data_IF_820332050477
#
_entry.id   IF_820332050477
#
_cell.length_a   1.000
_cell.length_b   1.000
_cell.length_c   1.000
_cell.angle_alpha   90.00
_cell.angle_beta   90.00
_cell.angle_gamma   90.00
#
_symmetry.space_group_name_H-M   'P 1'
#
loop_
_entity.id
_entity.type
_entity.pdbx_description
1 polymer ?
#
# COMPACT_ATOMS: atom_id res chain seq x y z
N UNK A 1 -13.41 7.26 13.32
CA UNK A 1 -13.00 6.72 12.36
C UNK A 1 -10.95 5.64 12.03
N UNK A 2 -10.45 6.52 11.67
CA UNK A 2 -9.52 6.12 11.54
C UNK A 2 -8.26 5.15 13.18
N UNK A 3 -9.03 6.17 14.29
CA UNK A 3 -8.83 5.65 15.30
C UNK A 3 -9.36 4.54 15.82
N UNK A 4 -10.33 3.91 15.25
CA UNK A 4 -11.38 2.63 15.42
C UNK A 4 -10.85 1.97 14.71
N UNK A 5 -10.41 2.47 13.48
CA UNK A 5 -9.69 1.34 12.44
C UNK A 5 -8.15 1.25 13.13
N UNK A 6 -7.21 1.70 13.40
CA UNK A 6 -5.98 1.51 14.20
C UNK A 6 -6.56 0.67 15.45
N UNK A 7 -7.37 0.76 16.00
CA UNK A 7 -7.74 -0.59 17.26
C UNK A 7 -8.48 -1.50 16.78
N UNK A 8 -8.28 -1.93 15.92
CA UNK A 8 -9.38 -2.92 15.21
C UNK A 8 -7.78 -3.60 14.31
N UNK A 9 -6.76 -3.19 14.02
CA UNK A 9 -6.10 -3.13 12.67
C UNK A 9 -4.98 -4.87 13.29
N UNK A 10 -4.77 -4.80 14.07
CA UNK A 10 -3.59 -6.10 14.29
C UNK A 10 -4.57 -7.24 14.40
N UNK A 11 -5.79 -7.10 15.14
CA UNK A 11 -6.84 -8.15 14.98
C UNK A 11 -7.06 -8.64 13.35
N UNK A 12 -8.07 -7.41 12.67
CA UNK A 12 -7.84 -7.51 11.56
C UNK A 12 -6.67 -8.27 10.36
N UNK A 13 -5.47 -8.13 10.70
CA UNK A 13 -4.28 -8.47 9.96
C UNK A 13 -4.47 -9.78 10.38
N UNK A 14 -3.97 -9.88 11.18
CA UNK A 14 -3.78 -11.67 12.26
C UNK A 14 -5.33 -12.52 11.61
N UNK A 15 -6.59 -11.96 11.76
CA UNK A 15 -7.50 -12.74 11.03
C UNK A 15 -7.61 -12.52 9.30
N UNK A 16 -7.02 -11.80 8.91
CA UNK A 16 -7.07 -12.22 7.41
C UNK A 16 -5.38 -13.43 6.88
N UNK A 17 -4.71 -12.76 7.54
CA UNK A 17 -3.57 -14.09 7.45
C UNK A 17 -4.07 -15.68 7.41
N UNK A 18 -4.62 -15.41 8.60
CA UNK A 18 -5.47 -17.11 9.38
C UNK A 18 -6.05 -17.18 7.98
N UNK A 19 -6.93 -16.60 7.17
CA UNK A 19 -7.77 -16.94 6.30
C UNK A 19 -6.78 -17.24 4.57
N UNK A 20 -5.92 -16.16 4.62
CA UNK A 20 -5.20 -16.21 3.45
C UNK A 20 -4.29 -17.62 3.29
N UNK A 21 -4.15 -18.22 4.44
CA UNK A 21 -3.32 -19.49 4.97
C UNK A 21 -3.30 -20.52 4.94
N UNK A 22 -5.23 -20.61 5.75
CA UNK A 22 -5.84 -22.22 5.45
C UNK A 22 -6.84 -21.84 5.07
N UNK A 23 -6.58 -21.63 3.15
CA UNK A 23 -7.58 -21.42 2.22
C UNK A 23 -8.61 -22.05 2.48
N UNK A 24 -9.08 -23.21 3.65
CA UNK A 24 -10.51 -23.49 3.55
C UNK A 24 -11.14 -22.64 5.06
N UNK A 25 -10.86 -21.92 5.33
CA UNK A 25 -11.64 -21.51 6.57
C UNK A 25 -12.87 -20.34 5.96
N UNK A 26 -13.84 -20.01 6.51
CA UNK A 26 -15.18 -19.78 6.35
C UNK A 26 -14.56 -18.47 7.15
N UNK A 27 -14.85 -17.40 6.44
CA UNK A 27 -14.51 -15.80 6.00
C UNK A 27 -15.24 -15.74 7.61
N UNK A 28 -16.61 -16.06 7.52
CA UNK A 28 -17.60 -15.43 8.73
C UNK A 28 -17.64 -16.07 10.11
N UNK A 29 -16.72 -17.21 9.71
CA UNK A 29 -16.18 -17.97 11.19
C UNK A 29 -15.05 -17.50 11.54
N UNK A 30 -14.18 -17.06 10.86
CA UNK A 30 -13.22 -16.05 11.37
C UNK A 30 -13.39 -14.80 12.14
N UNK A 31 -14.45 -14.29 11.49
CA UNK A 31 -15.05 -13.34 11.38
C UNK A 31 -15.61 -13.11 12.87
N UNK A 32 -16.23 -14.20 13.45
CA UNK A 32 -16.81 -14.35 14.54
C UNK A 32 -16.07 -14.75 15.79
N UNK A 33 -14.99 -15.08 15.51
CA UNK A 33 -13.95 -15.77 16.21
C UNK A 33 -13.29 -14.29 16.53
N UNK A 34 -12.76 -13.36 15.89
CA UNK A 34 -12.36 -12.48 16.13
C UNK A 34 -13.00 -11.11 16.69
N UNK A 35 -14.11 -11.23 16.90
CA UNK A 35 -15.21 -10.14 17.11
C UNK A 35 -15.34 -9.20 15.78
N UNK A 36 -15.18 -8.95 14.77
CA UNK A 36 -15.06 -8.46 13.41
C UNK A 36 -16.02 -8.50 12.47
N UNK A 37 -16.18 -6.94 11.67
CA UNK A 37 -17.58 -7.31 11.16
C UNK A 37 -16.47 -8.31 9.83
N UNK A 38 -17.74 -8.73 8.97
CA UNK A 38 -17.13 -9.40 7.57
C UNK A 38 -16.96 -8.32 7.12
N UNK A 39 -17.55 -7.58 6.39
CA UNK A 39 -17.18 -6.86 5.21
C UNK A 39 -15.35 -6.09 5.44
N UNK A 40 -15.50 -6.25 6.85
CA UNK A 40 -13.99 -5.15 6.94
C UNK A 40 -12.96 -5.96 6.35
N UNK A 41 -13.13 -7.29 7.07
CA UNK A 41 -12.43 -8.53 7.01
C UNK A 41 -12.26 -9.09 5.61
N UNK A 42 -13.51 -9.36 4.58
CA UNK A 42 -13.00 -9.30 3.08
C UNK A 42 -12.26 -8.30 2.76
N UNK A 43 -13.02 -7.23 2.83
CA UNK A 43 -12.22 -5.55 2.57
C UNK A 43 -10.35 -6.01 2.57
N UNK A 44 -9.79 -6.16 3.93
CA UNK A 44 -8.55 -6.38 4.40
C UNK A 44 -8.06 -7.82 3.22
N UNK A 45 -8.90 -8.79 3.45
CA UNK A 45 -8.29 -9.86 2.24
C UNK A 45 -8.04 -9.67 0.90
N UNK A 46 -9.34 -9.06 0.07
CA UNK A 46 -9.47 -8.58 -0.57
C UNK A 46 -8.15 -7.49 -1.25
N UNK A 47 -7.73 -6.95 -0.02
CA UNK A 47 -6.28 -6.12 -0.79
C UNK A 47 -5.08 -6.43 -0.68
N UNK A 48 -5.07 -7.60 0.28
CA UNK A 48 -3.74 -8.43 0.32
C UNK A 48 -3.71 -9.62 -1.21
N UNK A 49 -4.54 -9.99 -1.02
CA UNK A 49 -4.68 -10.57 -2.86
C UNK A 49 -4.29 -9.83 -3.93
N UNK A 50 -4.72 -8.95 -3.93
CA UNK A 50 -4.64 -7.68 -5.03
C UNK A 50 -2.89 -7.35 -5.00
N UNK A 51 -2.33 -6.77 -3.44
CA UNK A 51 -1.17 -6.83 -3.69
C UNK A 51 -0.62 -8.03 -4.13
N UNK A 52 -0.45 -9.41 -3.94
CA UNK A 52 0.21 -10.11 -4.10
C UNK A 52 0.15 -10.86 -5.28
N UNK A 53 -0.78 -10.48 -6.03
CA UNK A 53 -0.86 -10.96 -7.21
C UNK A 53 -0.53 -9.45 -8.09
N UNK A 54 -0.51 -8.42 -7.65
CA UNK A 54 0.52 -7.61 -7.94
C UNK A 54 2.03 -7.88 -8.19
N UNK A 55 2.71 -8.19 -6.90
CA UNK A 55 4.00 -8.63 -7.20
C UNK A 55 4.44 -9.92 -7.72
N UNK A 56 3.39 -10.68 -8.09
CA UNK A 56 3.56 -11.84 -8.73
C UNK A 56 3.47 -11.61 -10.56
N UNK A 57 2.93 -11.30 -10.43
CA UNK A 57 2.84 -10.19 -11.46
C UNK A 57 4.13 -9.61 -12.51
N UNK A 58 4.81 -8.42 -11.37
CA UNK A 58 5.59 -7.80 -11.60
C UNK A 58 6.74 -8.33 -11.82
N UNK A 59 7.22 -9.55 -10.58
CA UNK A 59 7.99 -10.75 -10.61
C UNK A 59 8.27 -11.26 -12.21
N UNK A 60 7.00 -11.28 -12.79
CA UNK A 60 7.58 -12.04 -14.01
C UNK A 60 7.29 -11.10 -15.12
N UNK A 61 7.14 -10.39 -15.24
CA UNK A 61 7.12 -8.53 -15.95
C UNK A 61 8.76 -8.66 -16.10
N UNK A 62 9.18 -8.28 -15.05
CA UNK A 62 10.75 -8.34 -14.15
C UNK A 62 11.62 -8.96 -15.16
N UNK A 63 11.52 -10.73 -14.97
CA UNK A 63 11.93 -11.58 -15.30
C UNK A 63 12.40 -11.74 -17.05
N UNK A 64 10.96 -12.12 -17.65
CA UNK A 64 10.69 -11.15 -19.15
C UNK A 64 11.70 -10.48 -19.67
N UNK A 65 11.22 -9.56 -19.32
CA UNK A 65 12.05 -8.13 -19.64
C UNK A 65 13.54 -8.05 -19.49
N UNK A 66 13.96 -8.66 -18.65
CA UNK A 66 15.77 -8.92 -18.62
C UNK A 66 15.69 -9.78 -19.72
N UNK A 67 15.13 -10.93 -19.77
CA UNK A 67 15.38 -11.69 -21.06
C UNK A 67 15.23 -11.07 -22.37
N UNK A 68 14.49 -10.44 -22.23
CA UNK A 68 14.59 -9.87 -23.66
C UNK A 68 15.69 -8.75 -23.98
N UNK A 69 16.18 -8.21 -23.00
CA UNK A 69 16.85 -7.16 -22.98
C UNK A 69 18.37 -7.82 -23.35
N UNK A 70 18.79 -9.03 -23.18
CA UNK A 70 19.65 -9.90 -23.12
C UNK A 70 19.78 -10.31 -24.19
N UNK A 71 18.41 -10.48 -25.32
CA UNK A 71 18.95 -10.80 -26.65
C UNK A 71 18.60 -12.71 -26.68
N UNK A 72 18.22 -13.54 -25.71
CA UNK A 72 18.36 -14.43 -25.27
C UNK A 72 17.39 -15.20 -25.96
N UNK A 73 16.31 -14.60 -26.21
CA UNK A 73 15.40 -15.52 -27.03
C UNK A 73 14.28 -14.01 -28.03
N UNK A 74 13.17 -14.55 -28.75
CA UNK A 74 12.43 -13.60 -29.52
C UNK A 74 11.30 -13.22 -28.52
N UNK A 75 10.43 -12.19 -28.93
CA UNK A 75 10.03 -11.75 -28.05
C UNK A 75 7.97 -12.92 -28.16
N UNK A 76 8.03 -13.13 -28.78
CA UNK A 76 6.88 -14.47 -28.27
C UNK A 76 7.44 -15.51 -28.11
N UNK A 77 8.38 -16.52 -27.74
CA UNK A 77 8.89 -17.40 -27.21
C UNK A 77 9.01 -16.78 -25.57
N UNK A 78 9.43 -15.48 -25.30
CA UNK A 78 9.47 -15.11 -24.26
C UNK A 78 8.20 -15.08 -23.74
N UNK A 79 7.33 -14.39 -23.78
CA UNK A 79 6.14 -14.11 -23.89
C UNK A 79 5.38 -14.75 -23.49
N UNK A 80 5.23 -16.27 -24.19
CA UNK A 80 4.67 -17.76 -23.78
C UNK A 80 5.24 -18.06 -22.96
N UNK A 81 6.47 -18.08 -22.29
CA UNK A 81 7.16 -18.67 -21.70
C UNK A 81 6.16 -18.27 -20.51
N UNK A 82 6.13 -17.03 -20.15
CA UNK A 82 5.69 -16.13 -18.97
C UNK A 82 4.01 -16.18 -18.78
N UNK A 83 3.72 -16.14 -19.71
CA UNK A 83 1.99 -15.81 -20.06
C UNK A 83 1.64 -14.90 -19.95
N UNK A 84 2.71 -14.18 -20.99
CA UNK A 84 2.52 -12.66 -20.94
C UNK A 84 1.88 -12.48 -22.03
N UNK A 85 0.87 -11.25 -22.09
CA UNK A 85 0.73 -10.97 -23.47
C UNK A 85 1.73 -10.18 -24.78
N UNK A 86 2.27 -10.70 -25.50
CA UNK A 86 3.46 -10.04 -26.32
C UNK A 86 3.47 -8.76 -26.59
N UNK A 87 2.18 -7.87 -26.56
CA UNK A 87 2.58 -6.54 -26.90
C UNK A 87 2.22 -5.72 -25.50
N UNK A 88 2.49 -6.17 -24.53
CA UNK A 88 2.47 -5.72 -23.21
C UNK A 88 3.78 -5.84 -23.01
N UNK A 89 3.54 -6.87 -23.29
CA UNK A 89 5.78 -7.18 -23.17
C UNK A 89 6.76 -5.88 -23.84
N UNK A 90 6.18 -5.88 -24.72
CA UNK A 90 6.80 -5.23 -25.93
C UNK A 90 6.49 -3.80 -25.50
N UNK A 91 5.97 -3.40 -25.14
CA UNK A 91 5.39 -1.65 -24.34
C UNK A 91 6.30 -1.62 -22.85
N UNK A 92 6.12 -2.85 -22.84
CA UNK A 92 6.76 -2.85 -20.87
C UNK A 92 8.76 -2.33 -21.51
N UNK A 93 9.12 -3.50 -22.14
CA UNK A 93 10.46 -3.21 -22.67
C UNK A 93 10.68 -1.89 -23.17
N UNK A 94 10.12 -1.14 -24.21
CA UNK A 94 10.02 -0.36 -24.97
C UNK A 94 10.08 0.55 -23.78
N UNK A 95 9.30 1.06 -22.85
CA UNK A 95 9.00 1.93 -21.52
C UNK A 95 10.81 1.65 -20.97
N UNK A 96 11.04 0.32 -20.83
CA UNK A 96 12.84 0.29 -19.61
C UNK A 96 13.86 0.76 -20.75
N UNK A 97 13.95 0.70 -21.97
CA UNK A 97 14.72 0.64 -22.99
C UNK A 97 14.79 2.53 -22.84
N UNK A 98 13.68 3.51 -22.35
CA UNK A 98 13.74 5.30 -23.01
C UNK A 98 14.10 5.61 -21.04
N UNK A 99 13.68 4.45 -20.52
CA UNK A 99 14.22 5.52 -18.70
C UNK A 99 14.89 4.20 -18.07
N UNK A 100 16.02 5.04 -17.68
CA UNK A 100 17.18 4.12 -16.65
C UNK A 100 16.52 3.57 -15.44
N UNK A 101 15.67 4.05 -15.27
CA UNK A 101 15.41 2.83 -13.60
C UNK A 101 13.89 3.08 -13.52
N UNK A 102 13.59 2.59 -14.99
CA UNK A 102 12.04 2.12 -14.91
C UNK A 102 11.34 0.58 -14.36
N UNK A 103 10.70 0.80 -13.28
CA UNK A 103 10.01 -0.54 -12.74
C UNK A 103 9.05 -0.60 -13.57
N UNK A 104 8.27 -1.70 -13.40
CA UNK A 104 6.84 -2.14 -13.87
C UNK A 104 5.76 -2.05 -12.43
N UNK A 105 5.05 -0.85 -12.96
CA UNK A 105 4.12 -0.62 -11.70
C UNK A 105 2.63 -0.90 -12.53
N UNK A 106 1.66 -0.54 -11.73
CA UNK A 106 0.23 -0.61 -12.34
C UNK A 106 -0.41 0.37 -10.86
N UNK A 107 -1.53 0.81 -11.54
CA UNK A 107 -2.52 2.26 -10.85
C UNK A 107 -3.14 0.73 -9.73
N UNK A 108 -3.27 1.25 -8.28
CA UNK A 108 -3.88 0.47 -7.34
C UNK A 108 -6.11 0.80 -7.78
N UNK A 109 -6.66 -0.36 -8.35
CA UNK A 109 -7.95 -0.03 -8.78
C UNK A 109 -8.91 0.50 -7.57
N UNK A 110 -8.77 2.00 -7.00
CA UNK A 110 -9.68 2.26 -5.86
C UNK A 110 -10.38 3.77 -6.33
N UNK A 111 -12.15 3.18 -6.11
CA UNK A 111 -12.64 4.90 -6.19
C UNK A 111 -11.99 6.02 -7.65
N UNK A 112 -11.40 5.64 -8.80
CA UNK A 112 -11.13 6.24 -9.44
C UNK A 112 -9.46 7.36 -8.95
N UNK A 113 -9.28 7.27 -7.78
CA UNK A 113 -7.54 7.30 -7.75
C UNK A 113 -6.84 6.75 -8.14
N UNK A 114 -6.08 7.50 -8.65
CA UNK A 114 -4.47 7.40 -9.67
C UNK A 114 -3.18 6.66 -9.47
N UNK A 115 -2.93 6.53 -7.87
CA UNK A 115 -2.03 5.99 -7.13
C UNK A 115 -1.63 4.41 -7.61
N UNK A 116 -0.42 4.76 -8.03
CA UNK A 116 0.19 2.71 -8.09
C UNK A 116 1.15 2.58 -7.27
N UNK A 117 1.55 1.00 -7.28
CA UNK A 117 1.99 0.10 -6.01
C UNK A 117 3.32 1.27 -5.60
N UNK A 118 4.28 1.38 -6.59
CA UNK A 118 5.31 2.00 -6.13
C UNK A 118 5.26 3.37 -5.87
N UNK A 119 4.73 4.52 -6.35
CA UNK A 119 3.78 5.58 -5.69
C UNK A 119 3.43 5.78 -4.30
N UNK A 120 2.69 4.45 -3.95
CA UNK A 120 2.60 3.93 -2.66
C UNK A 120 3.74 3.89 -1.74
N UNK A 121 4.14 3.07 -2.19
CA UNK A 121 5.97 3.06 -1.89
C UNK A 121 6.80 4.14 -1.70
N UNK A 122 6.68 4.96 -1.88
CA UNK A 122 7.31 6.09 -1.95
C UNK A 122 6.86 6.91 -1.12
N UNK A 123 5.77 6.99 -0.83
CA UNK A 123 4.67 7.99 0.27
C UNK A 123 4.89 7.36 1.71
N UNK A 124 4.78 5.60 2.00
CA UNK A 124 5.75 5.10 2.87
C UNK A 124 7.00 5.50 3.01
N UNK A 125 7.63 5.54 2.48
CA UNK A 125 9.45 5.93 2.54
C UNK A 125 9.52 7.11 3.47
N UNK A 126 8.71 8.46 2.36
CA UNK A 126 9.02 9.84 3.03
C UNK A 126 8.20 9.91 4.30
N UNK A 127 7.06 8.77 4.49
CA UNK A 127 6.33 8.78 6.11
C UNK A 127 7.17 8.33 7.28
N UNK A 128 7.91 7.07 6.51
CA UNK A 128 9.30 6.32 7.29
C UNK A 128 10.16 7.73 7.68
N UNK A 129 10.70 8.55 6.69
CA UNK A 129 11.77 9.50 6.80
C UNK A 129 11.30 10.66 7.86
N UNK A 130 10.18 11.06 8.00
CA UNK A 130 9.56 12.10 8.54
C UNK A 130 9.98 11.73 10.13
N UNK A 131 8.76 10.61 10.42
CA UNK A 131 8.95 9.81 11.49
C UNK A 131 10.78 9.71 12.13
N UNK A 132 11.69 9.49 11.44
CA UNK A 132 12.67 9.38 11.89
C UNK A 132 13.38 11.00 12.20
N UNK A 133 13.10 11.52 11.74
CA UNK A 133 13.37 13.15 11.75
C UNK A 133 12.64 13.12 13.09
N UNK A 134 11.57 13.44 12.94
CA UNK A 134 10.82 13.46 14.22
C UNK A 134 11.44 13.74 15.71
N UNK A 135 11.99 11.80 15.57
CA UNK A 135 12.24 11.51 16.80
C UNK A 135 13.45 11.86 17.43
N UNK A 136 14.14 12.81 16.13
CA UNK A 136 15.55 12.90 16.45
C UNK A 136 15.32 14.43 16.94
N UNK A 137 14.55 15.00 16.88
CA UNK A 137 14.12 16.39 17.32
C UNK A 137 13.90 16.54 18.38
N UNK A 138 14.69 17.85 19.19
CA UNK A 138 14.34 17.97 20.36
C UNK A 138 12.87 18.34 21.33
N UNK A 139 11.96 18.29 20.63
CA UNK A 139 10.93 18.49 21.00
C UNK A 139 9.80 17.57 21.20
N UNK A 140 10.63 15.71 21.29
CA UNK A 140 9.44 14.54 21.73
C UNK A 140 8.47 14.86 21.40
N UNK A 141 8.14 14.97 19.19
CA UNK A 141 7.08 15.25 18.95
C UNK A 141 6.53 13.85 18.44
N UNK A 142 5.47 13.14 18.91
CA UNK A 142 4.95 12.39 18.30
C UNK A 142 4.89 11.26 17.25
N UNK A 143 5.52 10.13 17.08
CA UNK A 143 5.47 9.53 15.80
C UNK A 143 4.66 7.93 15.74
N UNK A 144 3.75 8.16 16.24
CA UNK A 144 2.88 6.79 16.51
C UNK A 144 2.24 7.03 15.00
N UNK A 145 1.63 5.64 14.66
CA UNK A 145 0.41 4.90 13.57
C UNK A 145 -0.37 6.16 13.62
N UNK A 146 -1.27 6.36 14.57
CA UNK A 146 -2.31 7.38 14.33
C UNK A 146 -1.71 9.25 13.75
N UNK A 147 -0.30 9.21 14.20
CA UNK A 147 -0.07 10.98 13.92
C UNK A 147 0.92 10.62 12.53
N UNK A 148 1.17 9.19 11.76
CA UNK A 148 1.56 9.24 10.75
C UNK A 148 0.43 9.06 10.15
N UNK A 149 -0.62 8.47 9.81
CA UNK A 149 -1.85 8.63 9.09
C UNK A 149 -2.08 9.78 8.74
N UNK A 150 -2.37 10.64 9.54
CA UNK A 150 -2.52 12.32 9.69
C UNK A 150 -1.75 12.92 8.77
N UNK A 151 -0.62 12.74 9.09
CA UNK A 151 0.60 13.17 8.20
C UNK A 151 1.13 12.88 6.85
N UNK A 152 0.34 11.52 6.59
CA UNK A 152 -0.09 10.65 5.18
C UNK A 152 -1.40 11.54 4.05
N UNK A 153 -1.96 11.99 5.16
CA UNK A 153 -3.41 12.71 4.37
C UNK A 153 -2.69 13.86 3.40
N UNK A 154 -1.94 15.04 4.11
CA UNK A 154 -1.50 16.00 3.61
C UNK A 154 -0.52 15.43 2.25
N UNK A 155 0.30 14.38 2.90
CA UNK A 155 1.11 13.92 1.88
C UNK A 155 0.34 13.32 0.84
N UNK A 156 -0.31 12.78 0.83
CA UNK A 156 -0.79 12.24 -0.16
C UNK A 156 -1.33 13.15 -1.63
N UNK A 157 -2.33 14.02 -0.62
CA UNK A 157 -2.66 15.28 -1.38
C UNK A 157 -1.92 15.53 -2.38
N UNK A 158 -0.34 16.29 -1.35
CA UNK A 158 0.63 17.41 -2.11
C UNK A 158 1.06 16.46 -3.05
N UNK A 159 1.51 14.89 -2.86
CA UNK A 159 2.12 14.33 -4.10
C UNK A 159 1.44 14.24 -4.88
N UNK A 160 0.07 14.01 -5.00
CA UNK A 160 -1.14 13.77 -6.12
C UNK A 160 -0.83 14.78 -6.92
N UNK A 161 -0.51 16.26 -6.42
CA UNK A 161 -0.78 17.33 -6.96
C UNK A 161 0.64 17.54 -7.89
N UNK A 162 1.53 17.24 -7.30
CA UNK A 162 3.04 17.20 -7.83
C UNK A 162 3.10 16.06 -8.96
N UNK A 163 2.56 15.17 -8.69
CA UNK A 163 2.73 13.78 -9.56
C UNK A 163 1.49 14.23 -10.67
N UNK A 164 0.33 15.06 -10.89
CA UNK A 164 -0.15 15.15 -11.88
C UNK A 164 -1.32 13.80 -11.64
N UNK A 165 -1.59 13.24 -10.35
CA UNK A 165 -2.31 11.80 -10.25
C UNK A 165 -3.65 12.65 -9.80
N UNK A 166 -4.28 12.06 -10.77
CA UNK A 166 -5.67 12.37 -10.61
C UNK A 166 -6.53 12.15 -9.16
N UNK A 167 -7.47 12.93 -8.51
CA UNK A 167 -8.04 12.40 -7.35
C UNK A 167 -9.48 12.65 -6.79
N UNK A 168 -9.89 12.00 -6.40
CA UNK A 168 -11.44 12.91 -6.18
C UNK A 168 -11.81 14.53 -5.86
N UNK A 169 -12.61 15.25 -6.20
CA UNK A 169 -12.57 16.25 -6.05
C UNK A 169 -12.57 17.19 -4.44
N UNK A 170 -13.35 15.97 -3.48
CA UNK A 170 -13.37 15.97 -2.43
C UNK A 170 -11.65 16.71 -1.79
N UNK A 171 -10.97 15.59 -2.43
CA UNK A 171 -9.49 16.19 -1.79
C UNK A 171 -8.59 17.00 -1.80
N UNK A 172 -9.32 17.63 -3.49
CA UNK A 172 -9.20 19.10 -3.16
C UNK A 172 -9.70 20.05 -2.91
N UNK A 173 -10.86 20.05 -2.25
CA UNK A 173 -11.81 21.00 -1.55
C UNK A 173 -11.28 20.99 -0.16
N UNK A 174 -10.87 20.24 0.57
CA UNK A 174 -10.30 19.99 2.08
C UNK A 174 -8.86 19.98 1.89
N UNK A 175 -8.15 19.77 0.87
CA UNK A 175 -6.41 19.83 0.49
C UNK A 175 -6.17 18.33 1.59
N UNK A 176 -6.70 17.59 1.62
CA UNK A 176 -6.55 15.94 2.58
C UNK A 176 -7.01 14.87 1.66
N UNK A 177 -6.27 13.83 1.70
CA UNK A 177 -6.32 12.44 1.45
C UNK A 177 -8.00 11.76 2.50
N UNK A 178 -8.94 11.59 1.80
CA UNK A 178 -10.11 11.13 2.21
C UNK A 178 -9.25 9.49 3.43
N UNK A 179 -10.62 9.41 4.14
CA UNK A 179 -10.35 7.75 5.50
C UNK A 179 -10.23 6.96 5.13
N UNK A 180 -11.22 6.55 4.31
CA UNK A 180 -11.34 5.71 3.44
C UNK A 180 -9.73 4.90 2.70
N UNK A 181 -9.19 6.22 1.76
CA UNK A 181 -7.76 6.09 1.19
C UNK A 181 -6.83 5.16 2.45
N UNK A 182 -6.65 6.59 3.74
CA UNK A 182 -5.72 5.83 4.78
C UNK A 182 -6.23 4.74 5.03
N UNK A 183 -7.56 4.36 5.32
CA UNK A 183 -7.82 2.92 5.80
C UNK A 183 -6.95 2.05 5.32
N UNK A 184 -7.18 1.86 3.41
CA UNK A 184 -6.80 1.01 2.67
C UNK A 184 -5.41 0.75 2.41
N UNK A 185 -4.67 2.45 2.37
CA UNK A 185 -3.03 2.46 2.88
C UNK A 185 -2.62 1.58 3.86
N UNK A 186 -2.97 1.61 5.00
CA UNK A 186 -3.15 0.96 6.25
C UNK A 186 -2.96 -0.35 5.76
N UNK A 187 -4.56 -1.04 5.51
CA UNK A 187 -4.34 -2.53 4.86
C UNK A 187 -3.70 -2.74 4.04
N UNK A 188 -2.99 -2.21 3.31
CA UNK A 188 -2.26 -2.54 2.22
C UNK A 188 -0.45 -2.74 2.68
N UNK A 189 -0.02 -1.63 3.50
CA UNK A 189 1.11 -1.53 4.11
C UNK A 189 1.27 -2.03 5.68
N UNK A 190 0.27 -3.26 6.09
CA UNK A 190 0.35 -3.09 7.88
C UNK A 190 1.11 -3.89 8.18
N UNK A 191 1.79 -4.48 7.68
CA UNK A 191 2.91 -4.78 8.51
C UNK A 191 4.25 -3.82 8.43
N UNK A 192 4.51 -3.05 7.58
CA UNK A 192 5.17 -1.86 7.44
C UNK A 192 5.06 -1.22 8.11
N UNK A 193 3.85 -0.78 8.55
CA UNK A 193 3.69 0.51 8.85
C UNK A 193 3.86 -0.42 10.87
N UNK A 194 3.02 -1.13 11.26
CA UNK A 194 3.27 -1.76 12.51
C UNK A 194 4.60 -2.08 12.87
N UNK A 195 5.62 -2.28 11.79
CA UNK A 195 7.01 -2.38 12.16
C UNK A 195 7.85 -1.47 11.86
N UNK A 196 7.26 0.08 11.87
CA UNK A 196 7.96 1.32 11.69
C UNK A 196 7.16 2.57 12.71
N UNK A 197 6.26 2.43 13.31
CA UNK A 197 4.89 3.57 14.13
C UNK A 197 4.92 2.89 14.95
N UNK A 198 5.05 3.89 16.27
CA UNK A 198 4.78 2.92 17.70
C UNK A 198 3.03 3.07 17.73
N UNK A 199 2.47 2.29 18.53
CA UNK A 199 1.05 1.78 18.73
C UNK A 199 0.50 2.51 18.99
N UNK A 200 -1.00 3.34 18.68
CA UNK A 200 -1.70 4.02 19.05
C UNK A 200 -1.78 4.46 20.68
N UNK A 201 -1.61 3.13 21.62
CA UNK A 201 -1.84 3.35 23.24
C UNK A 201 -0.24 4.49 23.39
N UNK A 202 0.36 4.14 22.65
CA UNK A 202 1.71 5.06 23.32
C UNK A 202 2.00 6.74 22.94
N UNK A 203 0.66 7.46 21.74
CA UNK A 203 0.24 8.35 21.26
C UNK A 203 -0.51 8.54 22.37
N UNK A 204 -1.62 7.57 22.78
CA UNK A 204 -2.96 8.66 23.99
C UNK A 204 -2.42 8.35 25.39
N UNK A 205 -0.69 7.90 25.88
CA UNK A 205 -0.53 7.96 26.71
C UNK A 205 0.32 9.21 27.18
N UNK A 206 0.97 9.98 25.69
CA UNK A 206 1.45 11.37 25.92
C UNK A 206 0.60 12.11 25.96
N UNK A 207 -0.40 12.47 25.77
CA UNK A 207 -1.36 13.39 25.65
C UNK A 207 -2.13 13.63 26.70
N UNK A 208 -1.74 12.04 27.50
CA UNK A 208 -2.75 12.27 28.77
C UNK A 208 -0.93 12.86 30.32
N UNK A 209 0.14 12.52 29.76
CA UNK A 209 1.32 13.21 30.21
C UNK A 209 1.76 14.80 29.82
N UNK A 210 0.97 15.31 29.31
CA UNK A 210 1.41 16.83 29.27
C UNK A 210 0.13 17.67 29.59
N UNK A 211 -1.28 16.98 29.92
CA UNK A 211 -2.02 17.51 30.94
C UNK A 211 -1.98 17.76 32.74
#
# INVERSE_FOLDING_TARGET
MIVEHLALNNKLHIAAKEILENGRLSVMDVATKYGLEFGIINRKINIMKRKEEFYKRKRKFDAARKEMIEEKSTNNAVAKRYGIKVRRLYEDVKKARAQENYEYDRKIGYNGIGFTYMEEKLLLQNLKNWAKRRRKSLQNLCSCQLCALEQLSTRAYEFSQQNNIKCPSLWNAVKLASVDWLEEFEMRHSDEISNSFDSLEKCLKQIQADE
#
